data_IF_074833770311
#
_entry.id   IF_074833770311
#
_cell.length_a   1.000
_cell.length_b   1.000
_cell.length_c   1.000
_cell.angle_alpha   90.00
_cell.angle_beta   90.00
_cell.angle_gamma   90.00
#
_symmetry.space_group_name_H-M   'P 1'
#
loop_
_entity.id
_entity.type
_entity.pdbx_description
1 polymer ?
#
# COMPACT_ATOMS: atom_id res chain seq x y z
N UNK A 1 31.11 -4.22 -4.09
CA UNK A 1 30.38 -3.46 -4.34
C UNK A 1 30.44 -2.55 -2.77
N UNK A 2 30.55 -1.36 -2.73
CA UNK A 2 30.81 -0.57 -1.82
C UNK A 2 28.98 -0.99 -0.77
N UNK A 3 29.27 -1.17 0.66
CA UNK A 3 28.43 -1.69 1.75
C UNK A 3 27.63 -0.02 1.98
N UNK A 4 26.72 0.80 1.26
CA UNK A 4 26.29 2.07 1.55
C UNK A 4 25.68 1.55 2.94
N UNK A 5 25.91 2.71 3.68
CA UNK A 5 25.57 2.37 5.82
C UNK A 5 23.69 2.45 5.69
N UNK A 6 23.47 1.77 6.57
CA UNK A 6 22.19 1.73 7.06
C UNK A 6 22.02 2.21 7.98
N UNK A 7 21.54 3.92 8.23
CA UNK A 7 21.54 4.81 9.59
C UNK A 7 19.93 4.67 10.01
N UNK A 8 19.89 4.73 11.32
CA UNK A 8 18.95 4.82 12.38
C UNK A 8 18.29 6.18 12.16
N UNK A 9 17.10 6.14 11.96
CA UNK A 9 16.11 7.48 11.49
C UNK A 9 14.94 7.17 12.73
N UNK A 10 14.62 8.65 12.94
CA UNK A 10 13.53 9.35 14.12
C UNK A 10 13.24 10.21 13.13
N UNK A 11 11.48 10.26 13.56
CA UNK A 11 11.39 11.52 12.83
C UNK A 11 10.39 12.29 14.05
N UNK A 12 11.07 13.84 13.76
CA UNK A 12 9.83 14.78 14.89
C UNK A 12 9.56 16.05 14.13
N UNK A 13 8.09 15.82 13.58
CA UNK A 13 7.82 17.37 12.91
C UNK A 13 7.65 18.65 13.80
N UNK A 14 8.45 18.93 13.12
CA UNK A 14 8.92 20.91 13.98
C UNK A 14 7.13 21.43 14.41
N UNK A 15 7.42 22.06 15.26
CA UNK A 15 6.39 22.34 15.89
C UNK A 15 5.64 23.71 14.96
N UNK A 16 6.70 24.36 14.16
CA UNK A 16 6.43 25.11 13.42
C UNK A 16 5.21 24.86 12.43
N UNK A 17 5.59 23.53 11.93
CA UNK A 17 5.00 23.19 10.64
C UNK A 17 3.67 22.61 10.92
N UNK A 18 3.50 22.14 12.64
CA UNK A 18 2.21 21.89 13.00
C UNK A 18 1.20 23.13 13.43
N UNK A 19 2.30 24.03 13.54
CA UNK A 19 1.07 25.29 13.75
C UNK A 19 1.03 25.85 12.10
N UNK A 20 1.89 26.10 11.43
CA UNK A 20 1.70 26.21 10.17
C UNK A 20 0.14 25.98 9.56
N UNK A 21 0.33 24.34 9.82
CA UNK A 21 -0.84 23.36 9.16
C UNK A 21 -1.82 24.22 9.86
N UNK A 22 -2.15 24.18 11.08
CA UNK A 22 -3.44 24.74 11.81
C UNK A 22 -3.92 26.24 11.07
N UNK A 23 -2.55 26.97 10.98
CA UNK A 23 -3.28 28.32 10.66
C UNK A 23 -3.61 28.29 9.22
N UNK A 24 -2.99 27.19 8.17
CA UNK A 24 -3.90 27.22 7.01
C UNK A 24 -5.03 26.47 6.82
N UNK A 25 -5.36 25.66 7.81
CA UNK A 25 -6.32 25.07 7.93
C UNK A 25 -7.46 26.25 8.21
N UNK A 26 -7.40 27.22 9.21
CA UNK A 26 -8.13 27.64 9.87
C UNK A 26 -8.41 28.92 8.37
N UNK A 27 -7.49 29.39 7.83
CA UNK A 27 -7.62 30.06 6.47
C UNK A 27 -8.47 29.36 5.32
N UNK A 28 -9.04 28.19 5.46
CA UNK A 28 -9.22 27.57 4.29
C UNK A 28 -10.20 28.43 3.61
N UNK A 29 -10.36 28.48 2.23
CA UNK A 29 -11.30 29.08 1.03
C UNK A 29 -12.37 27.96 0.32
N UNK A 30 -13.33 28.50 0.80
CA UNK A 30 -14.25 26.83 0.97
C UNK A 30 -15.45 27.33 -0.58
N UNK A 31 -14.86 26.26 -1.37
CA UNK A 31 -16.45 26.47 -2.38
C UNK A 31 -17.75 26.60 -2.45
N UNK A 32 -18.48 27.24 -3.15
CA UNK A 32 -19.85 27.19 -3.07
C UNK A 32 -20.36 25.45 -2.93
N UNK A 33 -21.46 24.67 -1.79
CA UNK A 33 -21.78 23.55 -1.97
C UNK A 33 -21.79 22.94 -3.28
N UNK A 34 -21.69 21.60 -3.52
CA UNK A 34 -21.80 20.28 -4.57
C UNK A 34 -23.65 20.78 -4.74
N UNK A 35 -23.87 19.86 -5.88
CA UNK A 35 -25.52 20.34 -6.59
C UNK A 35 -26.37 19.28 -6.27
N UNK A 36 -25.63 17.51 -6.17
CA UNK A 36 -25.44 16.22 -5.67
C UNK A 36 -25.54 16.73 -3.79
N UNK A 37 -26.42 15.24 -3.75
CA UNK A 37 -26.95 15.29 -1.91
C UNK A 37 -25.80 13.43 -1.86
N UNK A 38 -25.02 13.35 -2.51
CA UNK A 38 -23.66 12.78 -2.38
C UNK A 38 -22.81 12.53 -2.94
N UNK A 39 -21.62 11.66 -2.88
CA UNK A 39 -20.47 11.61 -3.32
C UNK A 39 -20.30 11.71 -5.06
N UNK A 40 -21.38 11.77 -5.50
CA UNK A 40 -20.65 11.93 -7.09
C UNK A 40 -20.41 12.84 -7.81
N UNK A 41 -20.23 14.13 -7.13
CA UNK A 41 -19.35 15.21 -7.73
C UNK A 41 -18.43 15.75 -6.72
N UNK A 42 -17.32 14.20 -6.07
CA UNK A 42 -16.67 13.91 -5.16
C UNK A 42 -17.08 13.86 -2.93
N UNK A 43 -16.26 14.67 -2.61
CA UNK A 43 -16.77 14.95 -1.28
C UNK A 43 -17.51 16.00 -1.17
N UNK A 44 -18.65 15.32 -0.54
CA UNK A 44 -19.46 16.48 -0.24
C UNK A 44 -18.69 17.54 0.78
N UNK A 45 -19.59 19.05 0.68
CA UNK A 45 -18.76 20.16 1.68
C UNK A 45 -18.92 19.90 2.82
N UNK A 46 -20.05 19.69 3.36
CA UNK A 46 -20.10 19.46 4.92
C UNK A 46 -19.32 18.45 5.60
N UNK A 47 -18.90 17.08 5.24
CA UNK A 47 -18.20 16.44 5.39
C UNK A 47 -16.75 16.51 5.43
N UNK A 48 -16.62 16.97 4.11
CA UNK A 48 -14.64 18.24 4.11
C UNK A 48 -14.54 18.60 5.57
N UNK A 49 -15.60 19.35 5.28
CA UNK A 49 -15.38 20.68 6.66
C UNK A 49 -15.38 20.07 8.08
N UNK A 50 -16.39 18.96 8.62
CA UNK A 50 -15.87 17.94 9.65
C UNK A 50 -15.16 16.98 9.70
N UNK A 51 -14.75 17.60 8.59
CA UNK A 51 -13.02 16.37 8.92
C UNK A 51 -11.74 17.77 8.84
N UNK A 52 -12.00 18.91 8.22
CA UNK A 52 -10.94 20.09 8.38
C UNK A 52 -10.71 20.18 9.94
N UNK A 53 -12.21 20.29 10.06
CA UNK A 53 -12.22 21.19 11.74
C UNK A 53 -12.07 20.39 12.88
N UNK A 54 -12.13 19.18 12.92
CA UNK A 54 -11.46 18.07 13.47
C UNK A 54 -10.02 18.35 13.11
N UNK A 55 -9.74 18.10 12.38
CA UNK A 55 -7.88 18.73 11.81
C UNK A 55 -7.26 18.96 12.95
N UNK A 56 -7.94 20.56 12.61
CA UNK A 56 -7.98 21.94 13.21
C UNK A 56 -7.82 21.65 15.07
N UNK A 57 -8.74 21.32 15.29
CA UNK A 57 -9.18 21.32 17.30
C UNK A 57 -8.76 20.04 17.95
N UNK A 58 -8.81 19.13 17.13
CA UNK A 58 -9.02 17.50 17.75
C UNK A 58 -7.82 16.89 17.89
N UNK A 59 -7.39 16.54 16.69
CA UNK A 59 -6.72 15.79 15.93
C UNK A 59 -5.31 15.57 16.30
N UNK A 60 -4.55 15.40 17.25
CA UNK A 60 -3.15 15.37 17.64
C UNK A 60 -2.18 14.44 16.85
N UNK A 61 -1.04 15.08 15.94
CA UNK A 61 -0.51 14.38 15.37
C UNK A 61 0.85 14.01 15.93
N UNK A 62 1.29 14.61 17.70
CA UNK A 62 2.28 13.65 18.25
C UNK A 62 2.05 12.33 18.67
N UNK A 63 0.45 12.00 18.86
CA UNK A 63 -0.13 10.52 18.89
C UNK A 63 0.73 9.46 17.72
N UNK A 64 0.44 10.10 16.57
CA UNK A 64 0.97 9.41 15.60
C UNK A 64 2.40 8.93 15.37
N UNK A 65 3.09 10.16 15.68
CA UNK A 65 4.45 10.12 15.79
C UNK A 65 5.01 9.11 16.72
N UNK A 66 4.80 9.51 17.88
CA UNK A 66 4.81 8.45 18.71
C UNK A 66 4.89 6.84 19.05
N UNK A 67 3.87 6.80 18.21
CA UNK A 67 3.23 4.75 17.88
C UNK A 67 4.16 4.75 16.90
N UNK A 68 4.72 5.61 15.91
CA UNK A 68 5.55 5.24 14.58
C UNK A 68 6.64 5.12 14.90
N UNK A 69 7.34 5.92 15.83
CA UNK A 69 8.98 6.03 16.89
C UNK A 69 9.12 5.20 17.41
N UNK A 70 7.79 4.31 18.08
CA UNK A 70 8.47 2.65 18.68
C UNK A 70 8.97 1.92 17.58
N UNK A 71 8.90 2.10 16.63
CA UNK A 71 9.66 0.72 15.56
C UNK A 71 10.83 1.49 15.32
N UNK A 72 11.35 0.05 15.22
CA UNK A 72 13.04 0.87 14.87
C UNK A 72 12.77 1.24 13.01
N UNK A 73 13.30 2.23 12.67
CA UNK A 73 13.58 3.54 11.53
C UNK A 73 14.59 3.26 11.09
N UNK A 74 14.88 2.97 9.70
CA UNK A 74 16.73 3.31 9.30
C UNK A 74 16.43 4.06 7.60
N UNK A 75 17.27 4.33 7.45
CA UNK A 75 17.59 5.38 6.06
C UNK A 75 18.91 4.49 5.04
N UNK A 76 18.73 3.99 3.97
CA UNK A 76 20.21 3.67 3.44
C UNK A 76 20.08 4.30 1.83
N UNK A 77 21.03 4.70 1.30
CA UNK A 77 20.99 5.42 -0.13
C UNK A 77 20.84 3.74 -0.92
N UNK A 78 19.92 3.94 -2.13
CA UNK A 78 19.89 2.78 -3.25
C UNK A 78 19.45 3.51 -4.23
N UNK A 79 20.67 3.63 -5.26
CA UNK A 79 20.67 4.30 -6.59
C UNK A 79 20.39 5.79 -6.15
N UNK A 80 21.25 6.43 -5.78
CA UNK A 80 21.22 7.82 -5.22
C UNK A 80 19.89 8.36 -4.77
N UNK A 81 18.96 7.76 -4.29
CA UNK A 81 17.55 8.02 -3.72
C UNK A 81 18.18 7.29 -2.27
N UNK A 82 17.80 8.13 -0.93
CA UNK A 82 17.76 7.57 0.53
C UNK A 82 16.64 6.97 0.88
N UNK A 83 16.28 5.92 0.66
CA UNK A 83 15.23 5.10 1.11
C UNK A 83 15.09 5.07 2.22
N UNK A 84 14.05 5.25 3.14
CA UNK A 84 13.56 4.83 3.99
C UNK A 84 12.85 3.90 4.54
N UNK A 85 13.01 3.23 5.68
CA UNK A 85 12.12 1.90 5.71
C UNK A 85 12.13 1.62 7.32
N UNK A 86 10.73 0.91 7.52
CA UNK A 86 10.90 0.51 9.29
C UNK A 86 10.92 -0.74 9.31
N UNK A 87 11.82 -1.74 10.01
CA UNK A 87 12.82 -3.26 10.13
C UNK A 87 12.74 -3.05 11.62
N UNK A 88 11.44 -4.38 11.46
CA UNK A 88 11.49 -4.72 13.19
C UNK A 88 11.69 -6.79 13.03
N UNK A 89 12.76 -6.96 13.83
CA UNK A 89 13.12 -8.57 13.92
C UNK A 89 12.27 -9.24 14.82
N UNK A 90 11.56 -10.44 14.79
CA UNK A 90 11.10 -11.02 15.65
C UNK A 90 11.75 -11.45 16.66
N UNK A 91 11.42 -11.88 17.86
CA UNK A 91 11.94 -12.64 18.64
C UNK A 91 11.72 -14.35 18.86
N UNK A 92 11.05 -14.66 17.51
CA UNK A 92 10.77 -15.79 17.61
C UNK A 92 12.01 -15.97 16.82
N UNK A 93 13.03 -17.66 16.94
CA UNK A 93 13.48 -18.36 15.74
C UNK A 93 13.02 -18.33 14.33
N UNK A 94 13.67 -18.09 13.36
CA UNK A 94 13.52 -18.83 12.27
C UNK A 94 12.23 -17.55 11.44
N UNK A 95 11.81 -16.77 11.91
CA UNK A 95 10.88 -15.72 11.55
C UNK A 95 11.21 -15.76 10.16
N UNK A 96 10.05 -15.62 9.52
CA UNK A 96 10.35 -15.54 7.66
C UNK A 96 10.41 -14.31 7.71
N UNK A 97 11.49 -13.36 6.61
CA UNK A 97 11.42 -12.37 6.25
C UNK A 97 10.26 -11.78 5.26
N UNK A 98 9.90 -10.91 5.35
CA UNK A 98 8.72 -10.30 4.72
C UNK A 98 9.13 -8.94 4.17
N UNK A 99 8.81 -8.20 3.04
CA UNK A 99 9.00 -7.36 2.74
C UNK A 99 7.41 -6.84 2.27
N UNK A 100 6.71 -5.66 3.18
CA UNK A 100 5.47 -4.97 2.86
C UNK A 100 5.76 -3.84 2.12
N UNK A 101 4.81 -3.71 0.80
CA UNK A 101 4.99 -2.43 0.26
C UNK A 101 3.36 -1.65 0.03
N UNK A 102 3.42 -0.52 0.58
CA UNK A 102 2.41 0.20 0.24
C UNK A 102 1.98 0.72 -0.90
N UNK A 103 0.97 1.33 -0.74
CA UNK A 103 0.28 2.09 -2.18
C UNK A 103 -0.22 3.55 -1.62
N UNK A 104 -1.04 4.30 -2.90
CA UNK A 104 -1.17 5.55 -3.18
C UNK A 104 -2.94 5.42 -2.31
N UNK A 105 -3.54 6.43 -1.55
CA UNK A 105 -2.44 7.41 -0.95
C UNK A 105 -2.05 7.16 0.55
N UNK A 106 -1.71 5.49 0.86
CA UNK A 106 -1.24 5.44 2.60
C UNK A 106 -0.14 5.60 1.83
N UNK A 107 0.70 5.42 3.19
CA UNK A 107 2.22 5.07 3.33
C UNK A 107 2.44 3.78 4.29
N UNK A 108 3.73 3.81 5.20
CA UNK A 108 4.06 3.31 5.95
C UNK A 108 2.86 2.86 6.99
N UNK A 109 2.42 3.99 7.11
CA UNK A 109 1.17 3.77 8.59
C UNK A 109 -0.12 2.52 8.08
N UNK A 110 -0.20 2.34 6.51
CA UNK A 110 -0.82 1.52 6.55
C UNK A 110 -0.87 0.17 7.35
N UNK A 111 0.49 -0.12 7.63
CA UNK A 111 0.96 -1.59 8.20
C UNK A 111 1.06 -1.30 9.59
N UNK A 112 0.73 0.31 10.12
CA UNK A 112 1.14 0.03 11.76
C UNK A 112 0.41 -0.95 12.98
N UNK A 113 -0.44 -1.10 12.26
CA UNK A 113 -1.33 -1.79 13.20
C UNK A 113 -1.24 -3.79 13.08
N UNK A 114 -0.45 -3.99 12.06
CA UNK A 114 -0.31 -5.38 11.63
C UNK A 114 1.68 -5.86 11.97
N UNK A 115 2.17 -5.01 12.09
CA UNK A 115 3.83 -5.52 12.52
C UNK A 115 4.21 -6.25 13.85
N UNK A 116 3.75 -5.19 15.18
CA UNK A 116 3.45 -6.52 16.36
C UNK A 116 2.60 -7.63 15.46
N UNK A 117 1.52 -7.72 15.42
CA UNK A 117 1.00 -9.13 15.08
C UNK A 117 1.75 -10.22 14.38
N UNK A 118 2.54 -9.50 13.32
CA UNK A 118 3.29 -10.60 12.73
C UNK A 118 5.31 -10.71 12.91
N UNK A 119 5.10 -9.89 14.15
CA UNK A 119 6.43 -9.79 14.50
C UNK A 119 6.57 -10.83 15.96
N UNK A 120 5.49 -10.49 16.54
CA UNK A 120 5.39 -11.76 17.86
C UNK A 120 3.68 -11.91 17.80
N UNK A 121 3.37 -12.85 17.32
CA UNK A 121 2.47 -14.04 17.24
C UNK A 121 1.63 -14.72 17.91
N UNK A 122 2.64 -15.06 19.10
CA UNK A 122 2.51 -15.49 20.16
C UNK A 122 1.41 -14.32 21.51
N UNK A 123 1.91 -12.94 21.04
CA UNK A 123 1.13 -12.49 21.99
C UNK A 123 -0.07 -12.12 21.34
N UNK A 124 -0.25 -12.27 19.84
CA UNK A 124 -1.48 -11.78 18.74
C UNK A 124 -2.07 -13.23 18.65
N UNK A 125 -2.59 -13.93 19.53
CA UNK A 125 -3.59 -15.63 18.75
C UNK A 125 -2.99 -15.87 17.59
N UNK A 126 -1.64 -16.29 17.79
CA UNK A 126 -0.84 -17.36 16.38
C UNK A 126 0.18 -17.68 17.25
N UNK A 127 1.00 -18.55 16.34
CA UNK A 127 2.25 -19.58 16.77
C UNK A 127 3.23 -19.01 16.94
N UNK A 128 4.63 -19.44 17.81
CA UNK A 128 6.00 -18.94 17.00
C UNK A 128 6.40 -19.22 15.83
N UNK A 129 6.13 -20.15 15.20
CA UNK A 129 6.39 -20.69 13.85
C UNK A 129 5.95 -19.47 12.64
N UNK A 130 4.58 -18.94 13.11
CA UNK A 130 4.09 -17.88 12.14
C UNK A 130 4.58 -16.76 12.27
N UNK A 131 5.99 -16.33 12.98
CA UNK A 131 6.54 -15.16 12.60
C UNK A 131 6.95 -14.81 11.55
N UNK A 132 7.30 -13.36 11.74
CA UNK A 132 7.79 -12.96 10.93
C UNK A 132 9.03 -11.71 10.89
N UNK A 133 10.07 -11.45 10.19
CA UNK A 133 10.57 -10.49 10.33
C UNK A 133 10.27 -9.15 9.65
N UNK A 134 9.87 -8.15 9.48
CA UNK A 134 9.16 -7.25 8.97
C UNK A 134 9.23 -6.01 8.34
N UNK A 135 10.16 -5.85 7.23
CA UNK A 135 10.60 -4.84 6.09
C UNK A 135 9.27 -4.08 5.90
N UNK A 136 9.16 -2.69 6.09
CA UNK A 136 7.98 -1.82 5.90
C UNK A 136 8.93 -0.72 5.02
N UNK A 137 9.43 -0.29 3.53
CA UNK A 137 9.85 0.67 3.12
C UNK A 137 8.64 1.99 2.79
N UNK A 138 9.67 3.22 3.17
CA UNK A 138 8.26 3.99 2.49
C UNK A 138 8.67 3.91 0.75
N UNK A 139 7.69 3.82 -0.24
CA UNK A 139 8.01 4.15 -1.77
C UNK A 139 8.96 5.43 -2.38
N UNK A 140 9.66 5.52 -2.99
CA UNK A 140 9.90 6.33 -4.05
C UNK A 140 9.56 7.32 -4.13
N UNK A 141 9.63 8.73 -3.30
CA UNK A 141 8.37 10.17 -3.30
C UNK A 141 7.32 9.90 -2.66
N UNK A 142 7.94 8.88 -1.47
CA UNK A 142 6.44 8.70 -0.48
C UNK A 142 7.25 8.99 1.18
N UNK A 143 5.92 9.63 1.75
CA UNK A 143 6.62 9.32 3.35
C UNK A 143 7.81 10.18 3.40
N UNK A 144 9.14 9.34 4.21
CA UNK A 144 10.36 9.57 4.79
C UNK A 144 11.23 9.29 3.64
N UNK A 145 11.40 8.65 2.35
CA UNK A 145 11.93 8.55 1.21
C UNK A 145 12.28 9.91 0.53
N UNK A 146 13.30 9.77 -0.09
CA UNK A 146 13.60 11.18 -0.69
C UNK A 146 12.66 10.91 -2.35
N UNK A 147 12.79 12.49 -2.78
CA UNK A 147 11.53 12.59 -3.58
C UNK A 147 12.75 12.46 -4.92
N UNK A 148 12.54 11.36 -6.00
CA UNK A 148 13.31 11.29 -7.44
C UNK A 148 13.45 12.66 -7.60
N UNK A 149 14.62 12.66 -8.25
CA UNK A 149 14.99 14.23 -9.04
C UNK A 149 14.81 13.69 -10.46
N UNK A 150 15.41 12.53 -10.85
CA UNK A 150 15.12 11.30 -12.16
C UNK A 150 13.78 10.94 -12.13
N UNK A 151 13.79 10.71 -14.27
CA UNK A 151 12.58 9.78 -14.19
C UNK A 151 12.71 8.54 -14.03
N UNK A 152 11.39 7.57 -14.28
CA UNK A 152 11.92 6.17 -14.27
C UNK A 152 12.01 5.37 -12.82
N UNK A 153 12.16 6.10 -11.68
CA UNK A 153 11.31 5.43 -10.69
C UNK A 153 9.99 4.97 -10.76
N UNK A 154 9.37 3.58 -11.27
CA UNK A 154 8.69 2.97 -11.46
C UNK A 154 8.71 1.90 -10.42
N UNK A 155 7.77 0.50 -10.77
CA UNK A 155 7.48 -0.77 -9.93
C UNK A 155 8.92 -1.11 -10.51
N UNK A 156 9.30 -1.36 -11.33
CA UNK A 156 10.56 -2.52 -11.77
C UNK A 156 11.88 -1.78 -10.77
N UNK A 157 11.94 -0.10 -10.90
CA UNK A 157 13.44 -0.07 -10.71
C UNK A 157 12.88 -0.16 -9.54
N UNK A 158 11.81 0.48 -8.49
CA UNK A 158 11.53 0.21 -7.12
C UNK A 158 11.36 -1.43 -6.61
N UNK A 159 11.43 -2.47 -7.85
CA UNK A 159 11.57 -4.00 -7.46
C UNK A 159 13.03 -3.97 -7.00
N UNK A 160 14.12 -3.69 -8.09
CA UNK A 160 15.48 -3.83 -8.06
C UNK A 160 16.00 -3.46 -6.67
N UNK A 161 15.42 -2.12 -6.22
CA UNK A 161 15.52 -1.47 -4.79
C UNK A 161 15.22 -2.12 -3.85
N UNK A 162 14.10 -2.74 -3.71
CA UNK A 162 13.82 -3.46 -2.43
C UNK A 162 14.94 -5.07 -2.20
N UNK A 163 14.96 -5.66 -3.59
CA UNK A 163 16.15 -6.78 -3.59
C UNK A 163 17.49 -6.40 -2.98
N UNK A 164 18.29 -5.16 -3.67
CA UNK A 164 19.19 -4.44 -2.98
C UNK A 164 18.47 -4.54 -1.92
N UNK A 165 17.89 -3.71 -0.96
CA UNK A 165 17.10 -3.68 0.52
C UNK A 165 17.54 -4.97 1.57
N UNK A 166 16.55 -5.66 1.01
CA UNK A 166 16.97 -7.43 1.36
C UNK A 166 17.90 -7.90 1.35
N UNK A 167 18.74 -7.60 0.37
CA UNK A 167 20.01 -8.14 0.40
C UNK A 167 21.38 -7.44 1.35
N UNK A 168 20.99 -6.21 1.86
CA UNK A 168 21.95 -4.93 2.30
C UNK A 168 21.48 -5.73 4.03
N UNK A 169 20.17 -5.93 4.20
CA UNK A 169 19.57 -6.40 5.76
C UNK A 169 20.04 -8.04 5.98
N UNK A 170 21.23 -8.89 5.05
CA UNK A 170 21.63 -10.20 5.32
C UNK A 170 20.24 -11.37 5.00
N UNK A 171 18.89 -10.51 4.25
CA UNK A 171 17.76 -11.78 3.73
C UNK A 171 18.30 -12.94 2.83
N UNK A 172 19.08 -13.53 3.12
CA UNK A 172 19.02 -14.82 1.26
C UNK A 172 17.44 -15.44 1.28
N UNK A 173 16.59 -15.01 2.08
CA UNK A 173 15.13 -15.72 1.61
C UNK A 173 14.58 -14.85 2.20
N UNK A 174 13.53 -14.94 1.60
CA UNK A 174 11.95 -13.31 2.03
C UNK A 174 10.93 -13.82 0.82
N UNK A 175 10.08 -13.11 1.53
CA UNK A 175 8.59 -13.24 0.53
C UNK A 175 8.39 -11.58 0.90
N UNK A 176 7.28 -11.23 -0.48
CA UNK A 176 6.97 -9.83 -0.55
C UNK A 176 5.22 -9.98 -0.27
N UNK A 177 4.95 -8.83 0.14
CA UNK A 177 3.24 -8.52 -0.28
C UNK A 177 3.53 -7.13 -0.17
N UNK A 178 2.29 -6.82 -1.35
CA UNK A 178 1.98 -5.59 -2.14
C UNK A 178 0.18 -5.58 -1.96
N UNK A 179 -0.10 -4.44 -1.93
CA UNK A 179 -1.55 -3.93 -2.14
C UNK A 179 -1.27 -2.74 -2.77
N UNK A 180 -2.25 -2.31 -4.22
CA UNK A 180 -2.07 -0.79 -5.03
C UNK A 180 -0.82 -1.22 -5.65
N UNK A 181 -0.14 0.61 -5.48
CA UNK A 181 1.13 0.15 -5.93
C UNK A 181 2.28 -1.00 -5.19
N UNK A 182 2.02 -1.56 -4.64
CA UNK A 182 2.56 -2.12 -3.83
C UNK A 182 2.70 -3.88 -4.47
N UNK A 183 1.33 -4.20 -5.37
CA UNK A 183 1.31 -5.24 -5.72
C UNK A 183 1.98 -5.24 -7.15
N UNK A 184 1.72 -3.83 -7.78
CA UNK A 184 3.14 -3.92 -8.73
C UNK A 184 4.25 -4.03 -8.40
N UNK A 185 4.57 -3.78 -7.28
CA UNK A 185 6.27 -3.40 -7.11
C UNK A 185 6.48 -5.16 -6.88
N UNK A 186 5.68 -5.98 -5.92
CA UNK A 186 5.93 -7.23 -5.97
C UNK A 186 6.19 -7.99 -6.91
N UNK A 187 4.49 -7.72 -7.94
CA UNK A 187 4.15 -8.43 -9.13
C UNK A 187 5.86 -8.41 -9.87
N UNK A 188 6.79 -7.33 -10.12
CA UNK A 188 7.83 -6.60 -10.65
C UNK A 188 9.19 -7.17 -10.20
N UNK A 189 9.13 -7.61 -8.65
CA UNK A 189 10.02 -8.44 -8.17
C UNK A 189 10.15 -9.72 -8.33
N UNK A 190 8.69 -10.67 -8.52
CA UNK A 190 8.88 -11.67 -8.79
C UNK A 190 9.41 -11.80 -10.29
N UNK A 191 8.85 -10.99 -10.96
CA UNK A 191 9.42 -10.90 -12.59
C UNK A 191 10.61 -10.87 -12.40
N UNK A 192 11.07 -10.39 -12.27
CA UNK A 192 12.95 -9.99 -12.23
C UNK A 192 13.52 -11.18 -11.53
N UNK A 193 12.94 -11.76 -10.45
CA UNK A 193 13.44 -13.23 -10.08
C UNK A 193 14.53 -13.04 -9.37
N UNK A 194 14.38 -11.67 -8.24
CA UNK A 194 15.08 -11.10 -7.23
C UNK A 194 15.79 -12.19 -6.49
N UNK A 195 16.84 -12.32 -6.01
CA UNK A 195 17.69 -13.54 -5.49
C UNK A 195 17.30 -13.21 -4.15
N UNK A 196 16.62 -14.53 -3.82
CA UNK A 196 16.20 -14.95 -2.51
C UNK A 196 15.03 -14.83 -2.21
N UNK A 197 13.83 -14.26 -2.99
CA UNK A 197 12.35 -13.89 -3.32
C UNK A 197 12.00 -15.41 -3.65
N UNK A 198 11.04 -16.28 -2.55
CA UNK A 198 10.53 -17.14 -2.79
C UNK A 198 9.02 -16.98 -2.61
N UNK A 199 8.38 -16.53 -2.67
CA UNK A 199 6.76 -16.31 -3.20
C UNK A 199 6.55 -14.62 -2.64
N UNK A 200 5.41 -14.43 -3.54
CA UNK A 200 4.69 -13.17 -3.33
C UNK A 200 3.11 -13.29 -2.91
N UNK A 201 2.61 -12.17 -2.11
CA UNK A 201 1.08 -12.02 -1.45
C UNK A 201 0.80 -10.87 -2.00
N UNK A 202 -0.51 -10.99 -2.54
CA UNK A 202 -1.00 -9.61 -3.61
C UNK A 202 -2.77 -9.77 -2.71
N UNK A 203 -3.28 -8.39 -2.39
CA UNK A 203 -4.45 -8.02 -1.77
C UNK A 203 -5.23 -7.22 -3.09
N UNK A 204 -4.21 -7.04 -4.00
CA UNK A 204 -4.93 -6.22 -4.99
C UNK A 204 -4.05 -6.84 -6.39
N UNK A 205 -5.00 -8.03 -6.57
CA UNK A 205 -4.44 -8.65 -7.99
C UNK A 205 -5.13 -8.05 -8.98
N UNK A 206 -4.73 -6.89 -9.27
CA UNK A 206 -5.02 -5.94 -10.43
C UNK A 206 -4.57 -6.65 -11.77
N UNK A 207 -5.96 -7.32 -12.21
CA UNK A 207 -5.15 -8.62 -13.74
C UNK A 207 -6.63 -8.27 -14.42
N UNK A 208 -6.34 -7.72 -15.76
CA UNK A 208 -7.92 -7.90 -17.18
C UNK A 208 -6.76 -8.45 -18.32
N UNK A 209 -7.97 -9.28 -18.83
CA UNK A 209 -7.08 -9.52 -20.17
C UNK A 209 -6.97 -8.85 -20.62
N UNK A 210 -5.85 -9.42 -21.82
CA UNK A 210 -5.54 -8.52 -23.66
C UNK A 210 -6.82 -8.53 -23.85
N UNK A 211 -7.52 -9.35 -23.98
CA UNK A 211 -9.03 -9.56 -24.90
C UNK A 211 -9.92 -9.72 -23.90
N UNK A 212 -10.74 -9.38 -23.53
CA UNK A 212 -12.29 -9.63 -22.64
C UNK A 212 -12.78 -10.61 -23.88
N UNK A 213 -13.08 -11.53 -23.07
CA UNK A 213 -13.76 -12.72 -23.96
C UNK A 213 -15.27 -12.83 -24.39
N UNK A 214 -16.10 -13.39 -25.47
CA UNK A 214 -17.17 -13.10 -25.85
C UNK A 214 -18.13 -13.26 -24.98
N UNK A 215 -17.57 -14.67 -24.51
CA UNK A 215 -18.46 -15.05 -23.38
C UNK A 215 -17.90 -14.97 -21.81
N UNK A 216 -18.89 -14.53 -21.24
CA UNK A 216 -17.98 -14.52 -19.68
C UNK A 216 -18.83 -14.81 -18.61
N UNK A 217 -18.36 -15.65 -17.50
CA UNK A 217 -18.86 -15.82 -16.34
C UNK A 217 -19.45 -14.66 -15.42
N UNK A 218 -20.28 -14.93 -14.59
CA UNK A 218 -21.11 -14.35 -13.81
C UNK A 218 -20.08 -13.34 -13.42
N UNK A 219 -19.24 -13.68 -12.61
CA UNK A 219 -18.26 -13.12 -11.97
C UNK A 219 -17.27 -12.44 -12.87
N UNK A 220 -16.99 -12.96 -13.72
CA UNK A 220 -15.93 -11.81 -15.30
C UNK A 220 -17.09 -11.11 -15.54
N UNK A 221 -18.43 -11.23 -15.81
CA UNK A 221 -19.23 -9.84 -16.15
C UNK A 221 -19.57 -9.19 -14.97
N UNK A 222 -19.52 -9.45 -13.52
CA UNK A 222 -19.21 -8.20 -12.31
C UNK A 222 -18.15 -7.49 -12.62
N UNK A 223 -16.76 -8.52 -12.74
CA UNK A 223 -15.78 -7.32 -13.13
C UNK A 223 -15.72 -6.51 -13.80
N UNK A 224 -16.13 -6.94 -15.22
CA UNK A 224 -16.23 -5.74 -16.56
C UNK A 224 -16.69 -4.63 -16.02
N UNK A 225 -18.04 -4.83 -15.56
CA UNK A 225 -19.00 -3.83 -15.03
C UNK A 225 -18.36 -3.01 -13.94
N UNK A 226 -18.11 -3.65 -13.23
CA UNK A 226 -16.83 -2.57 -12.23
C UNK A 226 -15.76 -1.86 -12.42
N UNK A 227 -14.68 -2.09 -13.11
CA UNK A 227 -14.08 -1.77 -13.57
C UNK A 227 -14.56 -0.69 -14.62
N UNK A 228 -15.71 -0.75 -15.78
CA UNK A 228 -16.06 0.21 -16.43
C UNK A 228 -16.31 1.47 -15.35
N UNK A 229 -17.16 0.77 -14.73
CA UNK A 229 -17.52 2.16 -13.60
C UNK A 229 -16.32 2.86 -13.31
N UNK A 230 -15.57 2.11 -12.81
CA UNK A 230 -13.81 2.91 -12.20
C UNK A 230 -13.66 3.67 -13.03
N UNK A 231 -13.36 2.92 -14.71
CA UNK A 231 -12.77 3.90 -15.33
C UNK A 231 -13.76 5.32 -15.89
N UNK A 232 -15.10 5.04 -15.57
CA UNK A 232 -16.49 6.21 -16.19
C UNK A 232 -16.38 7.43 -14.87
N UNK A 233 -16.19 6.76 -14.06
CA UNK A 233 -16.72 7.50 -12.75
C UNK A 233 -15.35 8.06 -11.34
N UNK A 234 -14.69 7.04 -11.17
CA UNK A 234 -13.84 6.47 -10.31
C UNK A 234 -11.95 6.86 -10.34
N UNK A 235 -11.80 7.23 -11.88
CA UNK A 235 -10.67 7.14 -12.14
C UNK A 235 -9.92 8.69 -12.65
N UNK A 236 -10.44 9.24 -11.89
CA UNK A 236 -10.29 11.13 -12.35
C UNK A 236 -8.85 11.38 -11.30
N UNK A 237 -8.77 10.95 -10.58
CA UNK A 237 -7.33 10.56 -10.07
C UNK A 237 -6.07 10.30 -10.57
N UNK A 238 -6.66 9.24 -10.99
CA UNK A 238 -5.84 8.40 -11.45
C UNK A 238 -4.80 9.12 -13.05
N UNK A 239 -6.11 9.45 -13.61
CA UNK A 239 -5.89 10.09 -15.18
C UNK A 239 -4.82 11.61 -14.56
N UNK A 240 -5.92 12.44 -13.91
CA UNK A 240 -4.80 13.48 -13.59
C UNK A 240 -3.29 13.26 -12.72
N UNK A 241 -2.65 12.36 -12.00
CA UNK A 241 -1.62 11.70 -11.60
C UNK A 241 -1.08 11.61 -12.74
N UNK A 242 -1.58 10.14 -13.45
CA UNK A 242 -0.82 9.91 -14.84
C UNK A 242 -0.61 10.74 -15.78
N UNK A 243 -1.10 11.78 -16.13
CA UNK A 243 -0.68 12.66 -17.02
C UNK A 243 -0.39 13.91 -16.60
N UNK A 244 -0.68 14.13 -15.30
CA UNK A 244 -0.58 16.28 -15.08
C UNK A 244 -0.06 16.00 -13.05
N UNK A 245 0.68 15.37 -13.22
CA UNK A 245 1.24 14.84 -11.76
C UNK A 245 1.67 16.52 -11.19
N UNK A 246 2.70 17.46 -11.56
CA UNK A 246 3.18 18.73 -11.95
C UNK A 246 2.16 19.70 -11.16
N UNK A 247 0.87 19.37 -12.13
CA UNK A 247 -0.26 20.56 -12.00
C UNK A 247 -0.90 20.28 -10.82
N UNK A 248 -1.26 19.09 -10.81
CA UNK A 248 -2.32 19.10 -9.87
C UNK A 248 -1.27 19.27 -8.21
N UNK A 249 0.31 18.83 -8.30
CA UNK A 249 0.64 19.06 -7.06
C UNK A 249 0.90 20.39 -6.58
N UNK A 250 1.05 21.65 -7.20
CA UNK A 250 0.59 22.56 -7.19
C UNK A 250 0.23 22.98 -5.87
N UNK A 251 -1.36 22.67 -6.02
CA UNK A 251 -2.40 22.62 -5.18
C UNK A 251 -2.62 22.22 -4.34
N UNK A 252 -2.29 21.01 -4.14
CA UNK A 252 -2.67 19.99 -3.23
C UNK A 252 -0.94 19.57 -2.57
N UNK A 253 -0.11 20.76 -2.68
CA UNK A 253 1.20 21.11 -1.70
C UNK A 253 0.90 22.77 -1.04
N UNK A 254 -0.25 23.62 -1.70
CA UNK A 254 -0.50 24.61 -1.14
C UNK A 254 -1.68 24.93 0.33
N UNK A 255 -2.79 24.07 -0.22
CA UNK A 255 -4.06 23.73 0.06
C UNK A 255 -3.85 22.42 1.09
N UNK A 256 -3.89 22.32 2.19
CA UNK A 256 -3.98 21.28 3.32
C UNK A 256 -5.32 20.92 3.18
N UNK A 257 -6.59 21.53 3.47
CA UNK A 257 -7.85 21.10 2.76
C UNK A 257 -8.02 20.35 1.36
N UNK A 258 -7.42 20.85 0.51
CA UNK A 258 -7.24 20.71 -0.93
C UNK A 258 -6.77 19.44 -0.87
N UNK A 259 -5.47 19.18 -0.35
CA UNK A 259 -4.94 17.66 -0.08
C UNK A 259 -5.94 16.85 0.39
N UNK A 260 -6.67 16.99 1.68
CA UNK A 260 -6.94 16.07 2.73
C UNK A 260 -8.41 15.78 1.77
N UNK A 261 -9.47 16.68 0.79
CA UNK A 261 -10.25 16.37 0.19
C UNK A 261 -9.47 15.41 -1.11
N UNK A 262 -8.46 15.76 -1.89
CA UNK A 262 -7.98 14.65 -2.81
C UNK A 262 -7.50 13.04 -2.14
N UNK A 263 -7.37 13.06 -0.62
CA UNK A 263 -7.34 11.68 -0.42
C UNK A 263 -8.24 11.42 0.05
N UNK A 264 -9.61 12.25 1.16
CA UNK A 264 -10.61 11.67 1.45
C UNK A 264 -11.22 10.85 0.37
N UNK A 265 -11.52 11.40 -0.57
CA UNK A 265 -12.33 10.68 -1.19
C UNK A 265 -12.26 9.15 -1.78
N UNK A 266 -11.00 8.91 -1.90
CA UNK A 266 -10.18 7.84 -2.16
C UNK A 266 -10.11 6.74 -0.94
N UNK A 267 -10.35 7.50 0.08
CA UNK A 267 -10.52 6.57 1.13
C UNK A 267 -11.80 6.12 1.83
N UNK A 268 -13.00 7.07 0.77
CA UNK A 268 -14.27 6.86 0.55
C UNK A 268 -14.89 5.91 -0.17
N UNK A 269 -13.75 6.00 -1.16
CA UNK A 269 -14.00 4.84 -3.06
C UNK A 269 -13.48 3.52 -2.56
N UNK A 270 -12.44 3.44 -1.94
CA UNK A 270 -11.81 2.42 -1.58
C UNK A 270 -12.17 1.41 -0.13
N UNK A 271 -12.47 2.19 0.50
CA UNK A 271 -13.22 1.37 1.65
C UNK A 271 -14.38 0.54 1.22
N UNK A 272 -14.58 -0.56 2.76
CA UNK A 272 -15.87 -1.44 2.32
C UNK A 272 -17.06 -0.31 2.26
N UNK A 273 -17.07 1.04 3.03
CA UNK A 273 -18.49 1.51 3.76
C UNK A 273 -18.57 3.15 3.24
N UNK A 274 -18.50 2.83 1.58
CA UNK A 274 -18.88 4.08 0.40
C UNK A 274 -19.78 4.68 0.78
N UNK A 275 -19.94 6.26 0.74
CA UNK A 275 -20.27 7.23 1.39
C UNK A 275 -20.49 7.53 2.96
N UNK A 276 -20.00 6.63 3.76
CA UNK A 276 -19.42 7.16 5.30
C UNK A 276 -18.17 5.92 5.64
N UNK A 277 -17.14 6.77 5.14
CA UNK A 277 -15.47 5.73 4.82
C UNK A 277 -15.24 6.05 6.53
N UNK A 278 -15.79 6.86 7.42
CA UNK A 278 -15.87 6.90 8.51
C UNK A 278 -16.16 5.77 9.96
N UNK A 279 -16.90 4.88 9.16
CA UNK A 279 -17.01 3.69 9.69
C UNK A 279 -16.60 2.50 9.24
N UNK A 280 -15.10 2.44 8.36
CA UNK A 280 -14.27 1.23 8.23
C UNK A 280 -13.07 1.83 8.67
N UNK A 281 -12.92 3.46 8.38
CA UNK A 281 -11.92 4.03 9.24
C UNK A 281 -12.06 5.08 9.96
N UNK A 282 -11.02 4.80 11.17
CA UNK A 282 -11.20 6.12 12.48
C UNK A 282 -11.10 7.56 11.64
N UNK A 283 -11.29 8.76 12.15
CA UNK A 283 -10.80 9.98 11.12
C UNK A 283 -9.80 10.18 11.29
N UNK A 284 -8.78 9.56 12.54
CA UNK A 284 -6.98 10.13 13.22
C UNK A 284 -6.60 8.81 12.30
N UNK A 285 -7.27 7.70 11.81
CA UNK A 285 -6.53 6.91 10.78
C UNK A 285 -5.97 7.48 9.36
N UNK A 286 -7.43 7.93 8.94
CA UNK A 286 -6.99 8.81 7.64
C UNK A 286 -6.10 10.09 7.92
N UNK A 287 -6.33 11.02 8.75
CA UNK A 287 -5.87 12.29 9.10
C UNK A 287 -4.33 12.26 9.30
N UNK A 288 -3.70 10.84 9.78
CA UNK A 288 -2.31 10.32 9.73
C UNK A 288 -1.77 10.46 8.80
N UNK A 289 -2.25 9.65 7.73
CA UNK A 289 -2.10 9.74 6.45
C UNK A 289 -2.00 10.97 5.78
N UNK A 290 -3.11 11.71 5.93
CA UNK A 290 -3.17 13.11 5.48
C UNK A 290 -2.10 13.87 5.86
N UNK A 291 -1.55 13.70 7.36
CA UNK A 291 -0.81 14.81 7.40
C UNK A 291 0.69 14.33 7.48
N UNK A 292 0.77 13.37 7.42
CA UNK A 292 2.15 12.79 6.69
C UNK A 292 2.52 12.64 5.32
N UNK A 293 1.87 12.95 4.49
CA UNK A 293 1.39 13.47 2.83
C UNK A 293 1.69 15.05 3.00
N UNK A 294 1.12 15.83 4.59
CA UNK A 294 1.30 17.71 4.67
C UNK A 294 2.78 17.49 4.92
N UNK A 295 3.25 16.64 6.10
CA UNK A 295 3.74 17.23 6.69
C UNK A 295 5.72 16.87 5.76
N UNK A 296 5.88 15.97 5.07
CA UNK A 296 6.63 15.47 4.09
C UNK A 296 6.45 16.16 2.66
N UNK A 297 5.40 16.63 2.14
CA UNK A 297 5.38 17.72 1.26
C UNK A 297 5.14 16.45 0.05
N UNK A 298 4.90 15.13 -0.08
CA UNK A 298 4.69 14.15 -0.90
C UNK A 298 3.99 14.39 -1.83
N UNK A 299 2.98 15.07 -1.93
CA UNK A 299 1.79 15.11 -2.96
C UNK A 299 2.19 15.31 -4.04
N UNK A 300 2.73 15.93 -4.47
CA UNK A 300 3.26 16.19 -6.12
C UNK A 300 4.31 15.18 -6.02
N UNK A 301 5.71 14.26 -5.54
CA UNK A 301 5.87 13.31 -5.93
C UNK A 301 5.78 12.38 -5.92
N UNK A 302 4.19 11.80 -5.08
CA UNK A 302 3.89 10.32 -5.13
C UNK A 302 2.99 10.63 -6.28
N UNK A 303 2.08 11.30 -7.18
CA UNK A 303 1.56 11.47 -8.29
C UNK A 303 2.44 11.17 -9.31
N UNK A 304 3.81 11.94 -9.45
CA UNK A 304 4.96 11.21 -10.60
C UNK A 304 4.63 9.98 -10.52
N UNK A 305 4.91 9.01 -9.08
CA UNK A 305 4.55 7.68 -9.56
C UNK A 305 3.95 6.99 -10.51
N UNK A 306 2.61 7.68 -10.54
CA UNK A 306 1.76 7.15 -11.59
C UNK A 306 1.99 7.67 -12.90
N UNK A 307 2.44 9.12 -13.19
CA UNK A 307 3.18 9.28 -14.55
C UNK A 307 4.17 8.25 -14.95
N UNK A 308 5.11 7.57 -14.01
CA UNK A 308 6.42 7.23 -14.65
C UNK A 308 5.44 5.10 -14.61
N UNK A 309 4.62 4.78 -14.33
CA UNK A 309 3.65 3.82 -14.57
C UNK A 309 2.46 3.54 -15.62
N UNK A 310 2.63 5.08 -16.00
CA UNK A 310 1.33 5.33 -17.44
C UNK A 310 1.32 4.25 -18.14
N UNK A 311 2.79 3.90 -18.63
CA UNK A 311 3.26 3.25 -19.88
C UNK A 311 2.36 1.65 -19.35
N UNK A 312 1.93 1.52 -18.42
CA UNK A 312 1.55 0.25 -18.04
C UNK A 312 -0.44 0.32 -18.04
N UNK A 313 -0.65 1.23 -17.24
CA UNK A 313 -1.86 1.90 -16.56
C UNK A 313 -2.85 1.27 -17.95
N UNK A 314 -2.66 1.59 -18.86
CA UNK A 314 -3.48 0.96 -20.28
C UNK A 314 -3.58 -0.13 -21.03
N UNK A 315 -2.54 -0.93 -20.39
CA UNK A 315 -2.08 -2.28 -21.22
C UNK A 315 -2.93 -3.22 -20.19
N UNK A 316 -4.04 -4.12 -20.80
CA UNK A 316 -4.26 -5.20 -20.60
C UNK A 316 -2.95 -6.00 -19.90
N UNK A 317 -3.00 -7.13 -18.88
CA UNK A 317 -2.07 -7.97 -18.45
C UNK A 317 -0.58 -7.17 -18.31
N UNK A 318 -0.24 -6.16 -17.56
CA UNK A 318 1.01 -5.29 -17.40
C UNK A 318 2.07 -6.05 -16.86
N UNK A 319 1.38 -7.22 -16.36
CA UNK A 319 2.83 -7.70 -15.82
C UNK A 319 3.66 -8.81 -16.73
N UNK A 320 2.86 -9.15 -17.68
CA UNK A 320 3.47 -10.41 -17.77
C UNK A 320 3.54 -11.35 -16.81
N UNK A 321 4.06 -12.94 -17.54
CA UNK A 321 3.71 -13.80 -16.48
C UNK A 321 4.86 -14.14 -15.09
N UNK A 322 3.94 -14.61 -14.06
CA UNK A 322 4.85 -14.86 -13.01
C UNK A 322 5.10 -15.85 -12.42
N UNK A 323 6.22 -16.54 -12.60
CA UNK A 323 6.69 -18.00 -12.99
C UNK A 323 6.61 -18.08 -10.94
N UNK A 324 6.74 -17.74 -10.12
CA UNK A 324 7.24 -17.76 -8.45
C UNK A 324 5.64 -17.94 -7.98
N UNK A 325 6.27 -18.22 -7.00
CA UNK A 325 4.51 -18.95 -5.98
C UNK A 325 3.74 -17.31 -5.87
N UNK A 326 2.67 -17.71 -6.04
CA UNK A 326 1.59 -16.47 -6.14
C UNK A 326 0.46 -16.77 -4.68
N UNK A 327 0.47 -16.22 -4.30
CA UNK A 327 -0.87 -16.13 -3.34
C UNK A 327 -1.44 -14.61 -3.15
N UNK A 328 -2.90 -14.56 -3.14
CA UNK A 328 -3.90 -13.53 -3.63
C UNK A 328 -5.17 -13.78 -1.75
N UNK A 329 -5.18 -12.73 -1.28
CA UNK A 329 -6.35 -12.31 -1.05
C UNK A 329 -7.24 -11.35 -1.30
N UNK A 330 -8.14 -12.02 -1.42
CA UNK A 330 -9.60 -10.92 -2.15
C UNK A 330 -10.03 -10.00 -1.13
N UNK A 331 -10.49 -8.83 -0.70
CA UNK A 331 -11.60 -8.41 -0.12
C UNK A 331 -12.45 -7.44 -1.15
N UNK A 332 -13.98 -7.74 -0.54
CA UNK A 332 -15.22 -7.59 -1.71
C UNK A 332 -14.75 -6.42 -1.99
N UNK A 333 -14.67 -5.44 -1.36
CA UNK A 333 -14.35 -3.72 -1.85
C UNK A 333 -13.68 -3.26 -2.46
N UNK A 334 -12.69 -3.69 -2.89
CA UNK A 334 -11.65 -3.74 -3.95
C UNK A 334 -12.02 -3.64 -5.52
N UNK A 335 -10.84 -3.52 -6.26
CA UNK A 335 -11.25 -3.26 -7.80
C UNK A 335 -11.14 -5.25 -8.02
N UNK A 336 -11.90 -5.73 -8.80
CA UNK A 336 -12.72 -7.16 -9.12
C UNK A 336 -11.08 -7.92 -9.78
N UNK A 337 -10.53 -8.78 -9.61
CA UNK A 337 -9.16 -9.84 -9.94
C UNK A 337 -10.65 -11.66 -10.51
N UNK A 338 -11.21 -11.43 -11.72
CA UNK A 338 -11.68 -13.09 -11.26
C UNK A 338 -10.17 -14.30 -11.30
N UNK A 339 -10.16 -15.33 -10.77
CA UNK A 339 -9.61 -15.73 -10.35
C UNK A 339 -9.02 -16.95 -11.42
N UNK A 340 -9.93 -17.26 -12.58
CA UNK A 340 -10.05 -17.75 -13.85
C UNK A 340 -8.46 -16.70 -14.90
N UNK A 341 -8.82 -15.18 -14.46
CA UNK A 341 -7.67 -13.96 -15.38
C UNK A 341 -6.53 -14.41 -14.58
N UNK A 342 -6.79 -14.24 -13.26
CA UNK A 342 -5.66 -14.38 -12.47
C UNK A 342 -4.73 -15.92 -12.81
N UNK A 343 -5.15 -16.85 -12.73
CA UNK A 343 -4.64 -18.17 -13.63
C UNK A 343 -3.42 -17.58 -14.87
N UNK A 344 -3.97 -16.83 -15.58
CA UNK A 344 -3.17 -16.56 -17.01
C UNK A 344 -1.77 -16.00 -16.65
N UNK A 345 -1.69 -15.26 -15.41
CA UNK A 345 -0.82 -14.41 -15.54
C UNK A 345 0.08 -15.56 -14.45
N UNK A 346 -0.67 -15.93 -13.23
CA UNK A 346 0.14 -16.40 -11.96
C UNK A 346 -0.34 -17.85 -12.12
N UNK A 347 0.80 -18.46 -13.03
CA UNK A 347 0.47 -19.99 -13.09
C UNK A 347 0.61 -21.01 -11.96
N UNK A 348 1.57 -20.42 -10.93
CA UNK A 348 1.85 -20.83 -10.03
C UNK A 348 0.97 -20.07 -8.25
N UNK A 349 -0.27 -20.18 -8.86
CA UNK A 349 -1.17 -19.68 -7.91
C UNK A 349 -1.65 -20.91 -6.57
N UNK A 350 -0.83 -20.59 -5.52
CA UNK A 350 -0.86 -21.64 -4.08
C UNK A 350 -1.56 -21.35 -3.70
N UNK A 351 -1.92 -19.76 -3.08
CA UNK A 351 -3.10 -19.79 -2.49
C UNK A 351 -4.15 -18.83 -3.03
N UNK A 352 -5.46 -19.22 -3.21
CA UNK A 352 -6.42 -18.09 -3.00
C UNK A 352 -7.65 -17.64 -1.76
N UNK A 353 -7.81 -17.17 -1.32
CA UNK A 353 -8.93 -16.51 -0.58
C UNK A 353 -9.57 -15.41 -0.91
N UNK A 354 -11.32 -15.52 -0.90
CA UNK A 354 -12.30 -14.13 -0.99
C UNK A 354 -12.23 -14.11 0.56
N UNK A 355 -12.81 -13.25 0.81
CA UNK A 355 -12.90 -12.57 2.06
C UNK A 355 -14.65 -11.46 2.17
N UNK A 356 -15.04 -11.78 3.29
CA UNK A 356 -16.39 -11.56 3.09
C UNK A 356 -16.40 -9.49 3.91
N UNK A 357 -15.08 -9.20 4.18
CA UNK A 357 -15.51 -7.80 4.72
C UNK A 357 -13.68 -7.62 4.29
N UNK A 358 -13.89 -5.78 4.29
CA UNK A 358 -12.76 -4.85 4.53
C UNK A 358 -12.80 -4.62 2.42
N UNK A 359 -11.96 -3.33 2.55
CA UNK A 359 -11.36 -2.81 1.24
C UNK A 359 -10.02 -2.92 0.51
N UNK A 360 -10.37 -1.42 0.08
CA UNK A 360 -8.36 -1.42 -0.68
C UNK A 360 -7.19 -1.44 0.39
N UNK A 361 -8.26 -0.73 1.41
CA UNK A 361 -7.28 -0.38 2.44
C UNK A 361 -6.66 -1.66 3.77
N UNK A 362 -6.92 -2.65 3.35
CA UNK A 362 -7.40 -4.18 4.04
C UNK A 362 -6.56 -4.14 5.41
N UNK A 363 -5.48 -3.41 5.86
CA UNK A 363 -4.64 -3.92 6.70
C UNK A 363 -4.65 -2.87 7.95
N UNK A 364 -4.77 -1.49 7.27
CA UNK A 364 -6.05 -0.36 8.13
C UNK A 364 -7.35 -1.11 8.92
N UNK A 365 -8.13 -1.25 7.58
CA UNK A 365 -9.67 -1.68 7.98
C UNK A 365 -9.84 -2.79 8.61
N UNK A 366 -8.56 -3.76 8.53
CA UNK A 366 -9.06 -5.47 9.08
C UNK A 366 -7.62 -5.81 9.48
N UNK A 367 -7.29 -5.09 10.33
CA UNK A 367 -5.42 -5.95 10.89
C UNK A 367 -5.57 -7.22 10.69
N UNK A 368 -6.84 -8.12 11.93
CA UNK A 368 -6.24 -8.81 12.14
C UNK A 368 -6.22 -10.18 10.90
N UNK A 369 -7.75 -9.72 10.46
CA UNK A 369 -7.71 -10.57 9.12
C UNK A 369 -6.84 -10.93 8.15
N UNK A 370 -6.31 -9.42 7.68
CA UNK A 370 -5.43 -9.35 6.95
C UNK A 370 -4.04 -9.92 7.58
N UNK A 371 -3.39 -9.77 8.68
CA UNK A 371 -2.49 -10.56 9.81
C UNK A 371 -2.69 -12.08 9.37
N UNK A 372 -4.11 -12.71 9.58
CA UNK A 372 -4.09 -13.87 9.31
C UNK A 372 -4.25 -14.37 7.82
N UNK A 373 -4.96 -14.05 7.15
CA UNK A 373 -4.30 -14.05 5.75
C UNK A 373 -2.68 -13.90 5.10
N UNK A 374 -1.71 -13.58 5.72
CA UNK A 374 -0.37 -13.73 5.56
C UNK A 374 -0.09 -14.60 5.92
N UNK A 375 -0.26 -14.86 7.38
CA UNK A 375 0.29 -16.15 8.19
C UNK A 375 -0.24 -17.60 7.68
N UNK A 376 -0.93 -17.53 7.49
CA UNK A 376 -2.02 -18.79 6.57
C UNK A 376 -1.51 -18.43 4.86
N UNK A 377 -1.43 -17.93 4.12
CA UNK A 377 -0.45 -17.95 2.67
C UNK A 377 0.23 -18.80 2.86
N UNK A 378 1.63 -17.90 4.09
CA UNK A 378 3.16 -18.13 4.17
C UNK A 378 3.69 -19.44 4.70
N UNK A 379 1.99 -19.90 5.29
CA UNK A 379 2.74 -21.30 6.02
C UNK A 379 3.07 -21.94 4.99
N UNK A 380 1.99 -22.16 3.90
CA UNK A 380 2.54 -23.13 2.97
C UNK A 380 3.88 -22.77 2.30
N UNK A 381 4.63 -21.77 2.39
CA UNK A 381 5.85 -21.49 1.77
C UNK A 381 7.01 -22.02 2.72
N UNK A 382 7.02 -21.91 4.29
CA UNK A 382 7.45 -22.23 5.41
C UNK A 382 7.47 -23.84 5.26
N UNK A 383 6.88 -24.72 4.91
CA UNK A 383 6.61 -25.92 4.96
C UNK A 383 7.39 -26.77 4.12
N UNK A 384 7.63 -26.09 2.50
CA UNK A 384 8.28 -26.43 1.50
C UNK A 384 9.98 -26.86 1.52
N UNK A 385 10.44 -26.24 3.08
CA UNK A 385 11.87 -25.79 3.54
C UNK A 385 12.05 -27.06 4.29
N UNK A 386 10.89 -27.73 4.87
CA UNK A 386 10.84 -29.68 5.65
C UNK A 386 10.71 -30.29 4.90
N UNK A 387 11.25 -31.04 3.86
CA UNK A 387 10.33 -32.43 3.39
C UNK A 387 10.19 -33.27 4.61
N UNK A 388 8.71 -33.67 4.54
CA UNK A 388 8.58 -34.51 5.37
C UNK A 388 9.75 -36.02 5.95
N UNK A 389 10.43 -35.90 6.36
CA UNK A 389 11.09 -36.85 7.00
C UNK A 389 10.78 -38.11 7.95
N UNK A 390 9.32 -38.48 7.52
CA UNK A 390 8.54 -39.23 8.14
C UNK A 390 9.08 -40.59 7.66
N UNK A 391 9.78 -41.67 8.20
CA UNK A 391 10.21 -43.02 7.15
C UNK A 391 8.79 -43.80 7.05
N UNK A 392 9.61 -43.82 5.37
CA UNK A 392 8.47 -45.00 4.60
C UNK A 392 8.38 -45.91 5.72
N UNK A 393 7.07 -46.04 6.49
CA UNK A 393 6.70 -47.52 7.00
C UNK A 393 7.09 -48.80 6.04
N UNK A 394 7.90 -49.56 5.93
CA UNK A 394 8.22 -50.74 5.44
C UNK A 394 7.15 -51.50 5.96
#
# INVERSE_FOLDING_TARGET
MEFKEIVPFTYHAPQSALDDLKQRLAQTRWPERETTNDWSEGVPLEKLRALIDYWRTDYNWRRCEEALNRFPQFRTEIDRLSIHFIHVRSKHPNALPVILTHGWPSTILLFRDVIEPLTDPTAHGGNAEDAFDVVVPSLPGFGFSDKPAERSWNAERTARAWGILMQRLGYKRYVAQGGDWGAFVATAMAQQRLPGLVAIHLNFPLVVPDRIPERLTPDQQRAVEILNRFRNEGSGYLVMQSTRPQTIGYALMDSPAGQAAWIYDIFNAGTGERGNPEEALTRDQMLDEITLYWLTGTAASSARFYFEQRALLGRPNNAGRVDLPVGVSRFPNDLPAPRSWAKDIYPNLFYWNELDSGGHFASLEKPELFTQELRKCFQKVRQSDHPDTSPEKE
#
